data_IF_255010833837
#
_entry.id   IF_255010833837
#
_cell.length_a   1.000
_cell.length_b   1.000
_cell.length_c   1.000
_cell.angle_alpha   90.00
_cell.angle_beta   90.00
_cell.angle_gamma   90.00
#
_symmetry.space_group_name_H-M   'P 1'
#
loop_
_entity.id
_entity.type
_entity.pdbx_description
1 polymer ?
#
# COMPACT_ATOMS: atom_id res chain seq x y z
N UNK A 1 -11.63 11.18 -55.95
CA UNK A 1 -10.40 12.18 -54.76
C UNK A 1 -11.44 11.33 -53.73
N UNK A 2 -10.44 10.64 -53.81
CA UNK A 2 -10.45 8.83 -52.67
C UNK A 2 -9.67 9.85 -51.08
N UNK A 3 -10.95 9.07 -49.82
CA UNK A 3 -10.42 9.45 -48.67
C UNK A 3 -8.79 9.00 -48.04
N UNK A 4 -8.60 9.29 -47.43
CA UNK A 4 -7.06 8.74 -46.87
C UNK A 4 -7.05 8.09 -46.16
N UNK A 5 -6.49 6.25 -46.86
CA UNK A 5 -5.92 5.13 -45.65
C UNK A 5 -5.26 6.24 -44.84
N UNK A 6 -5.35 5.38 -43.23
CA UNK A 6 -4.73 5.91 -41.80
C UNK A 6 -3.94 5.06 -42.00
N UNK A 7 -2.33 5.21 -42.31
CA UNK A 7 -1.84 3.64 -42.25
C UNK A 7 -1.27 2.98 -40.92
N UNK A 8 -0.67 2.12 -40.55
CA UNK A 8 -0.87 1.58 -39.20
C UNK A 8 0.53 1.97 -38.53
N UNK A 9 1.34 2.99 -39.33
CA UNK A 9 2.49 3.51 -38.81
C UNK A 9 2.86 4.75 -37.88
N UNK A 10 1.70 5.37 -37.46
CA UNK A 10 1.29 6.35 -36.40
C UNK A 10 0.83 5.57 -35.08
N UNK A 11 0.65 4.33 -34.96
CA UNK A 11 -0.01 3.90 -33.95
C UNK A 11 0.80 3.26 -32.94
N UNK A 12 2.16 2.59 -33.63
CA UNK A 12 3.12 2.43 -33.06
C UNK A 12 4.55 3.38 -32.37
N UNK A 13 4.65 4.61 -32.99
CA UNK A 13 5.53 5.08 -32.67
C UNK A 13 5.40 6.22 -32.12
N UNK A 14 3.41 6.87 -31.68
CA UNK A 14 3.36 6.71 -29.94
C UNK A 14 3.47 6.04 -28.78
N UNK A 15 3.88 4.79 -29.39
CA UNK A 15 3.50 3.86 -28.34
C UNK A 15 4.59 3.53 -27.69
N UNK A 16 5.72 3.98 -27.56
CA UNK A 16 7.10 3.42 -26.75
C UNK A 16 7.61 4.90 -26.48
N UNK A 17 7.56 6.17 -27.68
CA UNK A 17 8.00 7.48 -27.29
C UNK A 17 7.37 8.34 -26.30
N UNK A 18 6.63 7.63 -25.02
CA UNK A 18 6.60 8.25 -24.08
C UNK A 18 6.71 6.91 -23.49
N UNK A 19 7.26 6.15 -23.19
CA UNK A 19 7.50 4.45 -22.24
C UNK A 19 9.12 5.18 -21.28
N UNK A 20 9.16 6.13 -20.93
CA UNK A 20 8.74 6.36 -19.69
C UNK A 20 9.42 8.53 -20.22
N UNK A 21 8.52 9.78 -19.77
CA UNK A 21 8.76 10.85 -20.31
C UNK A 21 10.13 10.68 -18.76
N UNK A 22 11.05 11.26 -18.93
CA UNK A 22 11.95 11.67 -17.84
C UNK A 22 11.06 11.74 -16.17
N UNK A 23 10.27 12.05 -16.35
CA UNK A 23 9.21 12.69 -15.34
C UNK A 23 8.50 11.56 -14.39
N UNK A 24 8.29 10.12 -15.32
CA UNK A 24 7.45 9.17 -15.62
C UNK A 24 8.52 8.35 -14.58
N UNK A 25 9.88 8.07 -15.26
CA UNK A 25 11.05 7.25 -14.85
C UNK A 25 11.26 8.00 -13.14
N UNK A 26 11.56 9.37 -12.81
CA UNK A 26 11.63 9.81 -11.86
C UNK A 26 10.84 9.54 -10.63
N UNK A 27 9.04 9.96 -11.21
CA UNK A 27 8.02 9.14 -10.59
C UNK A 27 7.95 8.27 -9.88
N UNK A 28 8.51 7.07 -10.73
CA UNK A 28 8.30 5.52 -10.19
C UNK A 28 9.64 5.48 -9.17
N UNK A 29 11.29 5.91 -9.61
CA UNK A 29 12.17 5.72 -8.77
C UNK A 29 11.75 6.25 -7.51
N UNK A 30 11.40 7.82 -6.96
CA UNK A 30 11.14 7.74 -5.93
C UNK A 30 9.94 7.22 -5.14
N UNK A 31 8.57 7.11 -5.83
CA UNK A 31 7.98 5.92 -5.35
C UNK A 31 8.60 4.54 -4.88
N UNK A 32 9.16 3.73 -5.15
CA UNK A 32 10.14 2.93 -5.22
C UNK A 32 11.05 3.03 -3.88
N UNK A 33 11.67 4.24 -4.18
CA UNK A 33 12.39 4.56 -2.80
C UNK A 33 11.99 4.57 -1.45
N UNK A 34 10.73 5.86 -2.00
CA UNK A 34 9.71 5.94 -1.04
C UNK A 34 9.01 4.85 -0.08
N UNK A 35 8.31 4.05 -0.98
CA UNK A 35 8.36 2.29 -0.57
C UNK A 35 9.53 1.43 0.15
N UNK A 36 10.55 1.54 -0.29
CA UNK A 36 11.60 1.11 0.57
C UNK A 36 11.87 1.51 1.73
N UNK A 37 12.02 2.91 1.91
CA UNK A 37 11.97 3.74 3.00
C UNK A 37 10.99 3.10 3.69
N UNK A 38 9.42 3.51 3.82
CA UNK A 38 8.87 2.94 4.62
C UNK A 38 8.71 2.03 4.98
N UNK A 39 8.79 0.69 4.16
CA UNK A 39 8.98 -0.86 4.85
C UNK A 39 10.31 -0.81 5.45
N UNK A 40 11.42 -0.35 5.66
CA UNK A 40 12.47 -0.05 6.00
C UNK A 40 12.24 0.34 7.74
N UNK A 41 12.26 1.44 7.34
CA UNK A 41 11.97 2.39 8.68
C UNK A 41 10.33 1.62 9.52
N UNK A 42 9.50 1.15 9.40
CA UNK A 42 8.55 0.91 10.06
C UNK A 42 9.42 -0.49 10.46
N UNK A 43 9.57 -1.43 9.70
CA UNK A 43 10.07 -2.71 10.23
C UNK A 43 11.32 -2.71 10.90
N UNK A 44 12.63 -1.88 10.88
CA UNK A 44 13.39 -1.33 11.99
C UNK A 44 12.95 -0.66 13.11
N UNK A 45 12.00 0.35 13.57
CA UNK A 45 11.35 0.60 14.13
C UNK A 45 10.81 -0.43 15.23
N UNK A 46 10.04 -1.33 14.70
CA UNK A 46 9.28 -2.16 14.72
C UNK A 46 9.86 -3.43 15.68
N UNK A 47 11.04 -3.95 14.71
CA UNK A 47 11.96 -4.55 15.49
C UNK A 47 12.62 -4.75 16.67
N UNK A 48 13.74 -3.29 16.81
CA UNK A 48 14.21 -2.46 17.67
C UNK A 48 13.17 -2.60 18.80
N UNK A 49 11.85 -2.05 18.75
CA UNK A 49 10.60 -2.02 19.82
C UNK A 49 10.79 -3.29 20.64
N UNK A 50 10.02 -4.67 19.47
CA UNK A 50 10.02 -5.67 20.36
C UNK A 50 10.96 -6.45 20.60
N UNK A 51 12.39 -6.19 20.18
CA UNK A 51 13.99 -6.93 21.15
C UNK A 51 13.93 -6.08 22.18
N UNK A 52 14.49 -4.53 22.87
CA UNK A 52 14.56 -3.51 23.45
C UNK A 52 13.72 -2.77 24.08
N UNK A 53 12.64 -2.52 23.80
CA UNK A 53 11.67 -1.22 23.98
C UNK A 53 11.99 -0.34 23.63
N UNK A 54 13.39 -0.12 23.06
CA UNK A 54 13.83 1.61 23.01
C UNK A 54 13.21 2.77 23.34
N UNK A 55 11.90 2.74 22.67
CA UNK A 55 10.88 4.31 22.13
C UNK A 55 10.23 3.86 23.24
N UNK A 56 9.71 2.30 23.91
CA UNK A 56 8.97 2.80 24.98
C UNK A 56 10.00 2.95 26.56
N UNK A 57 11.13 2.71 26.53
CA UNK A 57 12.21 2.79 28.04
C UNK A 57 12.46 4.64 27.61
N UNK A 58 12.37 4.91 26.26
CA UNK A 58 13.10 6.50 26.25
C UNK A 58 11.88 7.23 26.78
N UNK A 59 10.64 7.50 26.04
CA UNK A 59 9.47 8.23 26.82
C UNK A 59 8.46 7.88 27.30
N UNK A 60 8.21 5.89 27.47
CA UNK A 60 7.11 5.64 28.23
C UNK A 60 6.33 4.81 27.02
N UNK A 61 5.36 3.99 27.30
CA UNK A 61 4.82 3.37 25.87
C UNK A 61 3.97 4.36 25.51
N UNK A 62 2.98 5.42 25.57
CA UNK A 62 2.00 5.84 25.45
C UNK A 62 2.75 7.38 24.20
N UNK A 63 4.09 7.74 24.65
CA UNK A 63 4.15 8.96 24.27
C UNK A 63 5.52 7.77 22.94
N UNK A 64 6.11 6.86 23.20
CA UNK A 64 6.57 6.18 22.62
C UNK A 64 5.65 5.79 21.58
N UNK A 65 4.84 5.07 20.87
CA UNK A 65 3.59 4.92 20.68
C UNK A 65 3.37 6.33 19.44
N UNK A 66 2.95 7.35 20.23
CA UNK A 66 2.64 8.24 19.11
C UNK A 66 3.35 9.26 18.37
N UNK A 67 4.57 9.17 18.78
CA UNK A 67 6.11 9.78 18.11
C UNK A 67 6.04 8.61 16.62
N UNK A 68 6.27 7.11 17.38
CA UNK A 68 6.15 6.41 16.15
C UNK A 68 5.36 6.31 14.86
N UNK A 69 3.94 6.64 16.03
CA UNK A 69 2.36 6.62 14.53
C UNK A 69 2.33 7.73 13.96
N UNK A 70 3.35 9.20 14.59
CA UNK A 70 2.96 10.03 13.89
C UNK A 70 4.57 10.51 12.48
N UNK A 71 5.43 9.58 12.65
CA UNK A 71 6.42 9.24 11.67
C UNK A 71 5.91 8.04 10.67
N UNK A 72 5.00 7.50 11.04
CA UNK A 72 4.72 5.78 10.29
C UNK A 72 3.45 6.86 9.33
N UNK A 73 2.53 8.23 10.28
CA UNK A 73 1.98 8.16 9.14
C UNK A 73 2.16 9.83 8.12
N UNK A 74 3.54 9.75 8.70
CA UNK A 74 4.18 10.64 7.53
C UNK A 74 4.55 10.31 6.28
N UNK A 75 5.29 8.79 6.43
CA UNK A 75 6.00 8.03 5.51
C UNK A 75 4.84 7.21 4.84
N UNK A 76 3.67 6.66 5.48
CA UNK A 76 2.75 5.75 4.73
C UNK A 76 1.62 7.23 3.99
N UNK A 77 1.69 8.38 4.19
CA UNK A 77 1.14 9.53 3.26
C UNK A 77 2.42 9.92 2.09
N UNK A 78 3.38 9.83 2.19
CA UNK A 78 4.31 10.45 1.13
C UNK A 78 4.38 8.83 0.21
N UNK A 79 4.17 7.89 0.90
CA UNK A 79 4.20 6.39 0.04
C UNK A 79 2.94 6.34 -0.98
N UNK A 80 2.04 7.04 -0.36
CA UNK A 80 0.77 7.31 -1.04
C UNK A 80 0.21 8.25 -1.89
N UNK A 81 1.07 9.10 -1.87
CA UNK A 81 0.99 10.88 -2.73
C UNK A 81 2.10 10.46 -3.60
N UNK A 82 2.88 10.03 -3.34
CA UNK A 82 4.09 9.40 -4.88
C UNK A 82 3.58 8.61 -5.44
N UNK A 83 2.74 7.42 -4.94
CA UNK A 83 2.13 6.62 -5.76
C UNK A 83 0.80 7.34 -6.58
N UNK A 84 0.25 8.22 -6.17
CA UNK A 84 -0.98 8.88 -6.47
C UNK A 84 -0.32 9.61 -7.99
N UNK A 85 0.90 10.27 -7.63
CA UNK A 85 1.56 11.04 -8.62
C UNK A 85 2.22 10.31 -9.71
N UNK A 86 2.61 9.35 -9.28
CA UNK A 86 3.39 8.25 -10.36
C UNK A 86 2.17 7.93 -11.26
N UNK A 87 0.74 7.38 -10.90
CA UNK A 87 -0.32 6.87 -11.91
C UNK A 87 -0.39 8.04 -12.50
N UNK A 88 -0.75 9.56 -11.91
CA UNK A 88 -0.94 11.10 -12.88
C UNK A 88 -0.19 11.06 -13.75
N UNK A 89 1.18 11.19 -13.49
CA UNK A 89 2.42 11.46 -14.43
C UNK A 89 2.20 10.33 -15.77
N UNK A 90 2.53 9.05 -15.25
CA UNK A 90 2.19 7.81 -16.51
C UNK A 90 0.75 7.70 -17.00
N UNK A 91 -0.39 8.77 -16.41
CA UNK A 91 -1.60 8.04 -17.36
C UNK A 91 -1.67 7.48 -18.20
N UNK A 92 -2.62 6.75 -18.99
CA UNK A 92 -2.74 6.50 -20.61
C UNK A 92 -1.30 5.52 -21.10
N UNK A 93 -1.15 5.08 -20.45
CA UNK A 93 0.49 4.10 -20.67
C UNK A 93 0.02 2.49 -20.75
N UNK A 94 -1.28 2.22 -19.96
CA UNK A 94 -1.63 0.78 -20.17
C UNK A 94 -2.59 0.34 -21.50
N UNK A 95 -2.07 0.26 -22.57
CA UNK A 95 -2.84 -0.21 -23.68
C UNK A 95 -3.38 -2.07 -23.16
N UNK A 96 -4.62 -2.06 -23.28
CA UNK A 96 -5.50 -3.48 -22.85
C UNK A 96 -6.59 -2.98 -24.24
N UNK A 97 -6.95 -4.14 -24.82
CA UNK A 97 -7.53 -4.37 -25.90
C UNK A 97 -9.07 -4.66 -25.39
N UNK A 98 -9.68 -3.89 -24.56
CA UNK A 98 -10.67 -3.77 -23.82
C UNK A 98 -11.29 -2.37 -23.98
N UNK A 99 -12.53 -2.25 -24.00
CA UNK A 99 -13.13 -0.64 -24.30
C UNK A 99 -13.00 -0.28 -22.79
N UNK A 100 -12.29 1.32 -22.90
CA UNK A 100 -12.21 2.30 -21.66
C UNK A 100 -12.67 2.37 -20.64
N UNK A 101 -14.09 2.24 -21.01
CA UNK A 101 -15.06 2.14 -19.62
C UNK A 101 -15.39 1.06 -18.89
N UNK A 102 -14.77 0.10 -19.46
CA UNK A 102 -15.27 -1.45 -18.88
C UNK A 102 -13.35 -1.90 -18.14
N UNK A 103 -12.43 -0.72 -18.15
CA UNK A 103 -11.66 -0.76 -17.49
C UNK A 103 -11.39 -0.03 -16.61
N UNK A 104 -12.00 1.41 -16.55
CA UNK A 104 -12.18 2.53 -15.48
C UNK A 104 -13.08 1.53 -14.61
N UNK A 105 -14.42 0.70 -15.15
CA UNK A 105 -15.92 0.31 -14.23
C UNK A 105 -15.11 -0.30 -13.03
N UNK A 106 -14.05 -1.75 -13.62
CA UNK A 106 -13.12 -2.46 -12.98
C UNK A 106 -12.40 -1.86 -11.23
N UNK A 107 -11.79 -0.97 -12.37
CA UNK A 107 -10.59 -0.01 -11.65
C UNK A 107 -11.53 0.30 -10.30
N UNK A 108 -12.67 1.38 -11.03
CA UNK A 108 -13.47 2.00 -9.56
C UNK A 108 -14.02 0.89 -8.66
N UNK A 109 -14.35 -0.15 -8.96
CA UNK A 109 -15.29 -1.20 -8.25
C UNK A 109 -13.87 -1.54 -7.07
N UNK A 110 -12.70 -2.50 -7.84
CA UNK A 110 -11.26 -2.22 -7.12
C UNK A 110 -11.44 -1.31 -6.18
N UNK A 111 -11.34 0.07 -6.48
CA UNK A 111 -11.20 1.03 -5.11
C UNK A 111 -12.35 1.10 -4.11
N UNK A 112 -13.65 0.69 -4.70
CA UNK A 112 -15.10 1.08 -3.30
C UNK A 112 -14.51 -0.33 -2.47
N UNK A 113 -14.55 -1.57 -3.35
CA UNK A 113 -14.47 -2.67 -2.19
C UNK A 113 -12.53 -2.75 -1.53
N UNK A 114 -12.08 -2.00 -1.91
CA UNK A 114 -10.78 -2.07 -1.41
C UNK A 114 -10.81 -1.25 -0.10
N UNK A 115 -11.43 -0.01 -0.25
CA UNK A 115 -11.58 1.43 0.18
C UNK A 115 -12.77 0.77 1.56
N UNK A 116 -14.22 0.24 1.36
CA UNK A 116 -14.84 -0.58 2.07
C UNK A 116 -14.15 -1.56 3.48
N UNK A 117 -13.35 -2.28 2.48
CA UNK A 117 -12.48 -3.08 3.44
C UNK A 117 -11.50 -2.33 4.47
N UNK A 118 -10.71 -1.58 4.40
CA UNK A 118 -9.68 -0.68 5.00
C UNK A 118 -10.88 -0.17 6.30
N UNK A 119 -12.08 0.66 5.93
CA UNK A 119 -12.60 0.89 7.03
C UNK A 119 -13.08 0.50 7.38
N UNK A 120 -13.63 -1.00 7.52
CA UNK A 120 -14.14 -1.93 7.99
C UNK A 120 -13.32 -2.74 8.89
N UNK A 121 -11.97 -2.92 8.56
CA UNK A 121 -10.52 -3.11 8.78
C UNK A 121 -10.40 -2.39 10.82
N UNK A 122 -10.48 -1.15 9.90
CA UNK A 122 -10.47 0.03 11.21
C UNK A 122 -11.23 0.40 11.99
N UNK A 123 -12.11 0.24 11.41
CA UNK A 123 -13.63 0.23 12.67
C UNK A 123 -13.12 -0.91 13.62
N UNK A 124 -12.46 -1.97 13.51
CA UNK A 124 -12.89 -3.46 13.67
C UNK A 124 -11.61 -3.47 14.71
N UNK A 125 -10.63 -2.89 14.25
CA UNK A 125 -9.33 -2.67 15.44
C UNK A 125 -9.13 -1.64 15.94
N UNK A 126 -9.64 -0.50 15.55
CA UNK A 126 -9.44 0.67 16.38
C UNK A 126 -8.31 1.44 15.59
N UNK A 127 -8.08 2.79 15.88
CA UNK A 127 -7.33 3.67 15.71
C UNK A 127 -5.23 3.06 16.39
N UNK A 128 -5.35 2.89 17.44
CA UNK A 128 -4.43 2.36 17.79
C UNK A 128 -3.48 0.93 17.17
N UNK A 129 -4.64 -0.47 17.15
CA UNK A 129 -3.74 -1.51 16.41
C UNK A 129 -3.34 -1.31 15.11
N UNK A 130 -4.59 -0.85 14.24
CA UNK A 130 -3.86 -0.20 13.00
C UNK A 130 -2.84 0.22 13.09
N UNK A 131 -1.96 0.78 13.92
CA UNK A 131 -0.51 1.65 13.98
C UNK A 131 0.49 0.59 14.85
N UNK A 132 0.00 -0.80 14.96
CA UNK A 132 1.13 -1.75 15.75
C UNK A 132 1.27 -1.45 16.98
N UNK A 133 0.49 -0.89 17.76
CA UNK A 133 0.06 -0.56 19.50
C UNK A 133 0.51 -1.52 20.31
N UNK A 134 0.36 -2.68 19.58
CA UNK A 134 0.63 -4.40 20.09
C UNK A 134 2.29 -4.32 20.81
N UNK A 135 3.25 -3.47 19.52
CA UNK A 135 4.74 -3.41 20.11
C UNK A 135 5.42 -2.29 21.20
N UNK A 136 4.20 -1.65 21.42
CA UNK A 136 4.55 -0.76 22.31
C UNK A 136 3.61 -1.23 23.89
N UNK A 137 2.78 -1.15 23.84
CA UNK A 137 1.60 -1.88 24.74
C UNK A 137 1.02 -3.46 24.85
N UNK A 138 1.74 -4.02 25.37
CA UNK A 138 1.18 -5.91 25.59
C UNK A 138 -0.22 -5.49 26.04
N UNK A 139 -1.00 -4.83 26.68
CA UNK A 139 -2.12 -4.75 26.93
C UNK A 139 -2.91 -4.07 25.99
N UNK A 140 -2.52 -3.49 25.29
CA UNK A 140 -3.61 -2.78 24.21
C UNK A 140 -3.52 -4.64 23.29
N UNK A 141 -5.05 -5.07 23.82
CA UNK A 141 -5.95 -6.08 23.51
C UNK A 141 -6.35 -5.90 22.25
N UNK A 142 -5.53 -5.81 21.22
CA UNK A 142 -5.72 -5.50 20.18
C UNK A 142 -6.09 -6.60 18.68
N UNK A 143 -6.38 -7.40 18.72
CA UNK A 143 -6.35 -9.16 18.15
C UNK A 143 -6.86 -10.01 18.71
N UNK A 144 -7.76 -10.23 20.45
CA UNK A 144 -7.61 -11.33 21.00
C UNK A 144 -9.28 -11.50 20.54
N UNK A 145 -10.25 -10.52 19.87
CA UNK A 145 -11.61 -10.95 19.45
C UNK A 145 -12.00 -10.37 18.21
N UNK A 146 -11.61 -11.47 17.49
CA UNK A 146 -11.40 -11.99 15.32
C UNK A 146 -12.84 -11.29 15.23
N UNK A 147 -13.33 -9.89 15.76
CA UNK A 147 -14.31 -9.43 15.08
C UNK A 147 -14.09 -9.09 13.08
N UNK A 148 -15.25 -8.69 12.51
CA UNK A 148 -15.29 -7.62 11.36
C UNK A 148 -15.16 -8.49 10.18
N UNK A 149 -13.96 -8.31 9.67
CA UNK A 149 -13.38 -9.17 8.11
C UNK A 149 -12.24 -9.74 8.31
N UNK A 150 -11.69 -9.89 9.94
CA UNK A 150 -10.54 -10.80 10.49
C UNK A 150 -11.12 -12.45 10.33
N UNK A 151 -12.66 -12.18 10.62
CA UNK A 151 -13.36 -13.54 10.63
C UNK A 151 -13.30 -14.11 9.42
N UNK A 152 -12.95 -13.63 8.10
CA UNK A 152 -13.14 -14.23 7.11
C UNK A 152 -11.25 -14.21 6.10
N UNK A 153 -10.72 -12.84 6.86
CA UNK A 153 -9.42 -13.05 5.94
C UNK A 153 -8.54 -12.75 7.24
N UNK A 154 -7.65 -13.41 6.67
CA UNK A 154 -6.22 -13.84 7.81
C UNK A 154 -5.81 -12.39 7.88
N UNK A 155 -5.57 -11.73 6.87
CA UNK A 155 -4.84 -10.02 6.50
C UNK A 155 -5.48 -9.17 6.13
N UNK A 156 -6.75 -8.73 5.70
CA UNK A 156 -7.42 -8.19 5.14
C UNK A 156 -6.77 -6.61 4.72
N UNK A 157 -6.18 -6.22 5.33
CA UNK A 157 -5.55 -4.85 5.20
C UNK A 157 -4.39 -5.26 3.91
N UNK A 158 -3.58 -5.77 4.13
CA UNK A 158 -2.37 -5.92 3.26
C UNK A 158 -3.05 -7.52 2.16
N UNK A 159 -3.94 -7.93 2.12
CA UNK A 159 -4.59 -8.43 0.98
C UNK A 159 -5.95 -7.51 0.23
N UNK A 160 -6.96 -7.60 0.31
CA UNK A 160 -7.77 -6.65 -0.05
C UNK A 160 -7.81 -5.51 0.03
N UNK A 161 -7.37 -5.00 0.85
CA UNK A 161 -6.99 -3.45 1.36
C UNK A 161 -5.85 -2.86 0.34
N UNK A 162 -5.46 -3.52 -0.53
CA UNK A 162 -4.78 -2.98 -1.60
C UNK A 162 -5.11 -2.77 -2.91
N UNK A 163 -6.37 -3.30 -2.89
CA UNK A 163 -7.30 -3.17 -4.14
C UNK A 163 -7.11 -1.98 -5.06
N UNK A 164 -7.23 -0.86 -3.80
CA UNK A 164 -7.29 0.83 -4.21
C UNK A 164 -5.95 1.42 -5.14
N UNK A 165 -4.58 0.29 -5.16
CA UNK A 165 -3.67 0.58 -5.48
C UNK A 165 -3.50 0.49 -7.28
N UNK A 166 -4.01 -1.14 -7.04
CA UNK A 166 -5.09 -1.54 -8.62
C UNK A 166 -5.70 -0.70 -9.33
N UNK A 167 -6.98 -0.34 -8.36
CA UNK A 167 -7.97 0.54 -9.20
C UNK A 167 -7.49 1.65 -9.27
N UNK A 168 -6.49 1.90 -9.20
CA UNK A 168 -6.39 3.65 -9.46
C UNK A 168 -5.53 3.75 -10.67
N UNK A 169 -4.38 2.46 -10.68
CA UNK A 169 -3.70 2.38 -11.96
C UNK A 169 -4.85 2.10 -12.73
N UNK A 170 -5.67 1.64 -12.88
CA UNK A 170 -7.07 1.01 -13.66
C UNK A 170 -7.24 2.32 -14.21
N UNK A 171 -7.96 2.94 -13.28
CA UNK A 171 -8.80 4.49 -13.56
C UNK A 171 -7.49 5.46 -14.30
N UNK A 172 -6.46 5.79 -13.87
CA UNK A 172 -5.34 6.71 -14.43
C UNK A 172 -5.12 5.69 -15.96
N UNK A 173 -5.15 4.80 -16.03
CA UNK A 173 -4.71 3.91 -17.36
C UNK A 173 -3.27 3.53 -17.45
N UNK A 174 -2.79 3.43 -15.90
CA UNK A 174 -0.82 3.55 -15.55
C UNK A 174 -0.62 2.37 -15.40
N UNK A 175 0.16 1.74 -16.51
CA UNK A 175 1.07 0.36 -16.55
C UNK A 175 2.18 0.67 -15.28
N UNK A 176 2.82 1.80 -15.54
CA UNK A 176 4.29 2.20 -13.88
C UNK A 176 3.36 1.39 -12.53
N UNK A 177 2.10 2.38 -12.90
CA UNK A 177 1.31 2.41 -11.29
C UNK A 177 0.83 0.40 -11.19
N UNK A 178 0.06 -0.06 -11.83
CA UNK A 178 -0.18 -1.11 -11.83
C UNK A 178 1.14 -2.24 -11.42
N UNK A 179 2.27 -2.29 -11.98
CA UNK A 179 3.44 -2.66 -11.44
C UNK A 179 3.66 -2.14 -10.39
N UNK A 180 4.20 -0.85 -10.06
CA UNK A 180 4.10 -0.68 -8.19
C UNK A 180 3.77 -1.18 -7.38
N UNK A 181 1.83 -1.29 -7.61
CA UNK A 181 1.14 -1.89 -6.84
C UNK A 181 1.53 -3.08 -6.63
N UNK A 182 2.05 -4.00 -7.52
CA UNK A 182 2.18 -5.21 -6.98
C UNK A 182 3.45 -5.14 -6.19
N UNK A 183 4.99 -4.87 -6.68
CA UNK A 183 5.73 -4.21 -5.78
C UNK A 183 5.42 -3.99 -4.14
N UNK A 184 4.37 -2.52 -4.06
CA UNK A 184 3.42 -2.44 -3.12
C UNK A 184 3.35 -3.52 -2.00
N UNK A 185 2.27 -4.50 -2.87
CA UNK A 185 1.47 -5.84 -2.35
C UNK A 185 2.68 -6.78 -1.94
N UNK A 186 3.69 -6.89 -2.95
CA UNK A 186 4.89 -7.68 -2.20
C UNK A 186 5.71 -7.46 -1.16
N UNK A 187 5.99 -5.57 -1.30
CA UNK A 187 6.49 -5.84 -0.09
C UNK A 187 5.83 -5.40 1.46
N UNK A 188 4.70 -4.98 1.62
CA UNK A 188 3.97 -5.10 2.16
C UNK A 188 3.13 -6.40 3.51
N UNK A 189 3.41 -7.61 2.11
CA UNK A 189 3.32 -9.27 2.37
C UNK A 189 4.54 -9.34 3.09
N UNK A 190 5.45 -8.92 2.37
CA UNK A 190 7.24 -9.48 2.87
C UNK A 190 7.49 -8.75 4.48
N UNK A 191 7.07 -7.18 4.45
CA UNK A 191 7.33 -6.65 6.07
C UNK A 191 6.26 -7.80 6.68
N UNK A 192 5.17 -8.01 6.47
CA UNK A 192 3.80 -9.12 7.47
C UNK A 192 4.56 -10.24 8.02
N UNK A 193 5.50 -11.13 7.04
CA UNK A 193 5.71 -12.10 7.09
C UNK A 193 6.94 -12.02 8.29
N UNK A 194 7.92 -11.03 8.20
CA UNK A 194 9.40 -10.76 8.75
C UNK A 194 9.45 -10.18 9.75
N UNK A 195 8.67 -9.44 9.98
CA UNK A 195 8.39 -8.01 11.82
C UNK A 195 7.14 -8.32 12.13
N UNK A 196 5.91 -8.42 11.38
CA UNK A 196 4.45 -8.68 12.02
C UNK A 196 4.50 -9.77 12.88
N UNK A 197 3.90 -10.94 11.97
CA UNK A 197 3.64 -11.94 12.36
C UNK A 197 4.43 -12.84 13.09
N UNK A 198 5.65 -12.68 13.23
CA UNK A 198 6.65 -13.41 14.46
C UNK A 198 6.63 -12.63 15.78
N UNK A 199 6.36 -11.33 15.60
CA UNK A 199 5.87 -10.68 17.19
C UNK A 199 4.38 -11.05 17.48
N UNK A 200 3.29 -11.44 16.31
CA UNK A 200 1.93 -11.70 16.59
C UNK A 200 1.78 -12.71 17.47
N UNK A 201 2.82 -14.33 16.56
CA UNK A 201 3.13 -15.54 17.45
C UNK A 201 3.17 -15.61 18.68
N UNK A 202 4.46 -14.91 19.06
CA UNK A 202 4.69 -14.67 19.92
C UNK A 202 3.82 -13.90 21.37
N UNK A 203 2.92 -13.07 20.33
CA UNK A 203 2.29 -12.39 21.67
C UNK A 203 1.12 -13.45 22.10
N UNK A 204 0.63 -13.92 21.34
CA UNK A 204 -0.39 -15.16 21.33
C UNK A 204 0.00 -16.17 22.34
N UNK A 205 1.28 -16.85 22.04
CA UNK A 205 1.85 -17.49 23.10
C UNK A 205 1.88 -17.24 24.81
N UNK A 206 2.04 -15.90 24.75
CA UNK A 206 2.18 -15.36 26.42
C UNK A 206 1.32 -14.76 26.55
N UNK A 207 0.05 -15.04 26.28
CA UNK A 207 -1.40 -14.42 26.26
C UNK A 207 -2.26 -15.72 26.95
N UNK A 208 -1.82 -16.66 26.86
CA UNK A 208 -2.87 -18.03 26.72
C UNK A 208 -1.80 -18.62 27.79
#
# INVERSE_FOLDING_TARGET
MSRPRLDGYGLAASFVAMALSIWGWIAFAYHLAGRLAYVLYIGFTLKREDRTSHLTRSYGPSEGFRRFRRAAAAVMNNDALSFIALCVVTRRTLSVGLPAGWVVGAGAALVAVGVAMKLWAAVTLGGGAYYWRNFFDPAARGVAKAGGPYRFLRNPMYTVGYLPAYGLALVTGSLPGLVAALIDQAAILTFYRRVEKPHFDRYIQRAG
#
